data_IF_765831363534
#
_entry.id   IF_765831363534
#
_cell.length_a   1.000
_cell.length_b   1.000
_cell.length_c   1.000
_cell.angle_alpha   90.00
_cell.angle_beta   90.00
_cell.angle_gamma   90.00
#
_symmetry.space_group_name_H-M   'P 1'
#
loop_
_entity.id
_entity.type
_entity.pdbx_description
1 polymer ?
#
# COMPACT_ATOMS: atom_id res chain seq x y z
N UNK A 1 -0.23 2.86 -9.60
CA UNK A 1 -1.18 2.16 -9.29
C UNK A 1 -1.86 1.72 -10.58
N UNK A 2 -2.49 0.76 -10.36
CA UNK A 2 -3.59 0.36 -11.41
C UNK A 2 -4.75 -0.31 -10.33
N UNK A 3 -6.21 -0.24 -11.06
CA UNK A 3 -7.34 -0.72 -10.50
C UNK A 3 -7.18 -1.91 -11.03
N UNK A 4 -7.79 -2.97 -9.87
CA UNK A 4 -8.01 -4.03 -10.40
C UNK A 4 -8.88 -4.92 -9.73
N UNK A 5 -10.12 -5.24 -9.83
CA UNK A 5 -10.90 -5.74 -9.40
C UNK A 5 -11.60 -4.83 -8.19
N UNK A 6 -11.68 -3.45 -8.67
CA UNK A 6 -11.93 -2.25 -7.58
C UNK A 6 -11.03 -1.97 -6.75
N UNK A 7 -9.63 -2.82 -6.52
CA UNK A 7 -8.93 -2.60 -5.96
C UNK A 7 -7.30 -2.14 -6.09
N UNK A 8 -6.50 -1.17 -5.66
CA UNK A 8 -5.70 -0.21 -6.13
C UNK A 8 -4.16 -1.57 -6.10
N UNK A 9 -4.04 -1.37 -6.79
CA UNK A 9 -2.71 -2.74 -7.00
C UNK A 9 -1.53 -1.62 -7.28
N UNK A 10 -0.04 -2.07 -6.46
CA UNK A 10 1.00 -0.92 -6.80
C UNK A 10 1.71 -1.48 -8.60
N UNK A 11 1.91 -2.40 -8.79
CA UNK A 11 2.12 -2.62 -9.96
C UNK A 11 1.80 -3.78 -10.74
N UNK A 12 1.55 -3.66 -12.33
CA UNK A 12 1.32 -4.77 -13.22
C UNK A 12 2.54 -5.77 -13.14
N UNK A 13 2.64 -7.12 -12.55
CA UNK A 13 3.58 -7.90 -12.34
C UNK A 13 3.87 -8.68 -14.12
N UNK A 14 4.56 -8.45 -14.49
CA UNK A 14 4.93 -9.71 -15.57
C UNK A 14 4.91 -11.15 -15.60
N UNK A 15 4.75 -11.81 -16.83
CA UNK A 15 4.72 -13.25 -16.20
C UNK A 15 5.74 -13.74 -15.49
N UNK A 16 6.98 -13.48 -16.04
CA UNK A 16 8.08 -13.51 -15.25
C UNK A 16 8.14 -13.51 -13.95
N UNK A 17 7.82 -12.05 -13.29
CA UNK A 17 7.40 -11.46 -12.10
C UNK A 17 6.90 -12.28 -11.11
N UNK A 18 5.75 -12.94 -11.76
CA UNK A 18 4.60 -13.53 -11.18
C UNK A 18 5.45 -14.73 -10.35
N UNK A 19 5.98 -15.88 -11.83
CA UNK A 19 6.39 -16.56 -11.46
C UNK A 19 7.53 -16.24 -10.13
N UNK A 20 8.64 -15.81 -10.26
CA UNK A 20 9.47 -15.74 -9.15
C UNK A 20 8.80 -15.22 -7.67
N UNK A 21 7.47 -14.93 -7.74
CA UNK A 21 7.01 -14.36 -6.45
C UNK A 21 6.14 -15.80 -5.99
N UNK A 22 5.60 -16.37 -6.91
CA UNK A 22 5.11 -17.64 -6.31
C UNK A 22 6.26 -19.05 -5.83
N UNK A 23 7.02 -18.83 -6.37
CA UNK A 23 8.48 -19.65 -5.73
C UNK A 23 9.06 -19.16 -4.85
N UNK A 24 9.52 -18.04 -4.81
CA UNK A 24 10.04 -17.52 -3.31
C UNK A 24 9.02 -17.65 -2.10
N UNK A 25 7.60 -17.69 -2.83
CA UNK A 25 6.36 -17.85 -1.49
C UNK A 25 6.59 -19.67 -1.62
N UNK A 26 6.39 -20.43 -2.21
CA UNK A 26 6.90 -21.78 -1.79
C UNK A 26 8.14 -22.37 -1.08
N UNK A 27 8.56 -21.49 -1.64
CA UNK A 27 10.37 -21.59 -1.05
C UNK A 27 10.33 -21.79 0.74
N UNK A 28 9.65 -20.38 1.18
CA UNK A 28 9.65 -19.35 2.51
C UNK A 28 8.20 -20.61 2.97
N UNK A 29 7.54 -20.94 2.62
CA UNK A 29 6.21 -22.23 2.94
C UNK A 29 6.98 -23.45 3.14
N UNK A 30 8.03 -23.52 2.75
CA UNK A 30 8.35 -24.85 3.33
C UNK A 30 9.30 -24.89 3.94
N UNK A 31 10.09 -23.99 4.21
CA UNK A 31 11.06 -23.61 4.78
C UNK A 31 10.40 -23.69 6.62
N UNK A 32 9.30 -23.02 6.07
CA UNK A 32 8.42 -22.84 7.36
C UNK A 32 7.73 -23.58 8.79
N UNK A 33 7.97 -25.36 7.88
CA UNK A 33 6.67 -25.84 7.52
C UNK A 33 8.04 -27.04 9.18
N UNK A 34 9.69 -26.91 8.71
CA UNK A 34 10.51 -27.47 9.94
C UNK A 34 11.18 -26.40 10.55
N UNK A 35 10.76 -25.39 9.98
CA UNK A 35 11.87 -24.11 10.87
C UNK A 35 11.21 -23.19 12.06
N UNK A 36 11.22 -22.82 12.90
CA UNK A 36 10.85 -21.46 13.26
C UNK A 36 11.55 -20.09 12.99
N UNK A 37 11.46 -19.82 11.67
CA UNK A 37 12.27 -18.96 11.04
C UNK A 37 12.21 -17.62 11.11
N UNK A 38 10.66 -17.30 11.06
CA UNK A 38 10.14 -16.34 11.43
C UNK A 38 10.29 -15.44 13.21
N UNK A 39 10.83 -16.21 13.66
CA UNK A 39 11.07 -16.07 15.81
C UNK A 39 12.23 -15.02 15.45
N UNK A 40 13.22 -15.27 14.47
CA UNK A 40 14.56 -14.73 13.98
C UNK A 40 14.59 -13.48 13.17
N UNK A 41 13.25 -13.65 12.44
CA UNK A 41 13.51 -12.51 11.17
C UNK A 41 12.96 -11.14 11.71
N UNK A 42 14.36 -10.64 11.09
CA UNK A 42 14.66 -8.96 11.24
C UNK A 42 13.90 -8.26 9.89
N UNK A 43 13.33 -7.33 10.21
CA UNK A 43 12.84 -6.49 8.83
C UNK A 43 12.80 -4.86 9.17
N UNK A 44 12.87 -4.40 8.38
CA UNK A 44 12.40 -3.00 8.02
C UNK A 44 12.71 -2.16 6.83
N UNK A 45 12.14 -1.45 6.98
CA UNK A 45 11.74 -0.55 5.39
C UNK A 45 11.42 1.01 5.61
N UNK A 46 11.91 1.76 5.13
CA UNK A 46 11.75 3.46 5.31
C UNK A 46 10.58 3.68 4.77
N UNK A 47 10.07 4.18 6.13
CA UNK A 47 8.54 4.89 5.24
C UNK A 47 8.65 7.00 5.53
N UNK A 48 8.10 7.43 4.33
CA UNK A 48 7.88 9.05 4.54
C UNK A 48 6.98 9.07 5.46
N UNK A 49 7.07 10.14 6.02
CA UNK A 49 6.15 11.14 7.26
C UNK A 49 6.35 12.37 6.87
N UNK A 50 5.16 12.56 6.24
CA UNK A 50 4.38 13.96 6.39
C UNK A 50 5.07 15.07 7.54
N UNK A 51 5.19 15.60 7.39
CA UNK A 51 4.94 16.73 8.61
C UNK A 51 3.56 16.87 8.32
N UNK A 52 2.47 17.17 7.50
CA UNK A 52 1.36 17.55 7.34
C UNK A 52 0.55 16.45 6.54
N UNK A 53 -0.08 15.79 7.05
CA UNK A 53 -0.82 14.79 6.40
C UNK A 53 -2.53 15.00 6.38
N UNK A 54 -2.95 15.51 5.21
CA UNK A 54 -3.87 16.03 5.06
C UNK A 54 -5.21 14.59 5.05
N UNK A 55 -5.52 13.87 5.89
CA UNK A 55 -6.60 13.43 5.38
C UNK A 55 -8.06 13.85 5.30
N UNK A 56 -8.58 13.53 4.31
CA UNK A 56 -10.47 13.93 3.98
C UNK A 56 -10.89 12.87 4.87
N UNK A 57 -12.25 13.57 6.07
CA UNK A 57 -12.48 12.95 7.01
C UNK A 57 -13.64 12.52 6.01
N UNK A 58 -14.73 11.75 6.60
CA UNK A 58 -15.99 11.89 5.84
C UNK A 58 -16.90 13.35 7.17
N UNK A 59 -17.77 13.46 6.19
CA UNK A 59 -18.30 14.93 6.55
C UNK A 59 -20.04 14.38 6.30
N UNK A 60 -20.80 14.02 7.57
CA UNK A 60 -22.33 14.05 7.84
C UNK A 60 -23.08 15.42 7.49
N UNK A 61 -23.16 15.42 6.38
CA UNK A 61 -24.18 16.92 6.45
C UNK A 61 -25.80 16.86 5.80
N UNK A 62 -26.10 17.51 6.51
CA UNK A 62 -27.79 17.58 6.86
C UNK A 62 -28.11 17.72 4.93
N UNK A 63 -29.28 17.78 4.45
CA UNK A 63 -29.92 17.89 3.06
C UNK A 63 -30.01 19.54 3.27
N UNK A 64 -29.37 19.41 1.69
CA UNK A 64 -29.19 21.17 1.20
C UNK A 64 -27.86 21.99 1.92
N UNK A 65 -27.04 21.21 3.16
CA UNK A 65 -26.17 21.87 3.27
C UNK A 65 -24.71 21.41 2.49
N UNK A 66 -23.70 22.41 2.89
CA UNK A 66 -22.55 21.96 1.92
C UNK A 66 -21.11 21.84 2.77
N UNK A 67 -20.32 20.23 2.70
CA UNK A 67 -19.50 20.09 3.71
C UNK A 67 -18.46 21.42 3.82
N UNK A 68 -17.70 21.29 4.83
CA UNK A 68 -16.57 21.96 5.39
C UNK A 68 -15.77 22.03 4.27
N UNK A 69 -14.92 22.83 3.79
CA UNK A 69 -13.66 22.82 2.77
C UNK A 69 -12.74 22.00 3.78
N UNK A 70 -11.92 20.74 3.10
CA UNK A 70 -10.66 20.22 3.69
C UNK A 70 -9.74 20.27 2.71
N UNK A 71 -8.49 20.78 3.25
CA UNK A 71 -7.01 20.92 2.47
C UNK A 71 -7.29 19.80 1.49
N UNK A 72 -7.08 20.38 -0.15
CA UNK A 72 -6.54 19.49 -0.59
C UNK A 72 -4.92 18.75 -0.55
N UNK A 73 -5.39 17.80 -0.79
CA UNK A 73 -3.63 17.16 -0.46
C UNK A 73 -2.37 17.85 -1.71
N UNK A 74 -1.85 18.41 -1.01
CA UNK A 74 -0.88 18.98 -1.74
C UNK A 74 0.37 18.17 -2.30
N UNK A 75 0.08 16.98 -3.08
CA UNK A 75 0.91 16.40 -3.30
C UNK A 75 1.90 17.37 -4.57
N UNK A 76 3.19 17.36 -3.91
CA UNK A 76 4.05 17.92 -4.91
C UNK A 76 4.09 17.00 -6.76
N UNK A 77 3.81 17.83 -7.46
CA UNK A 77 4.10 17.15 -8.95
C UNK A 77 5.72 16.72 -8.61
N UNK A 78 6.33 15.83 -8.99
CA UNK A 78 7.33 15.29 -9.10
C UNK A 78 7.84 16.13 -10.39
N UNK A 79 8.62 17.14 -10.03
CA UNK A 79 9.40 18.26 -11.11
C UNK A 79 10.62 16.99 -11.84
N UNK A 80 10.10 17.15 -12.64
CA UNK A 80 10.95 16.04 -14.15
C UNK A 80 12.13 17.14 -14.77
#
# INVERSE_FOLDING_TARGET
MKEKLGRYVPHHLKPVDRGRRVDACLTLLNLHKGNRWLEHLITGDEKWMYYNNFHRKVQWVGPGETPKEVPKDVHPKKVT
#
